data_IF_569681310203
#
_entry.id   IF_569681310203
#
_cell.length_a   1.000
_cell.length_b   1.000
_cell.length_c   1.000
_cell.angle_alpha   90.00
_cell.angle_beta   90.00
_cell.angle_gamma   90.00
#
_symmetry.space_group_name_H-M   'P 1'
#
loop_
_entity.id
_entity.type
_entity.pdbx_description
1 polymer ?
#
# COMPACT_ATOMS: atom_id res chain seq x y z
N UNK A 1 5.70 6.16 -36.28
CA UNK A 1 6.21 6.74 -34.59
C UNK A 1 6.69 5.61 -33.67
N UNK A 2 7.58 5.43 -33.69
CA UNK A 2 8.49 4.62 -32.78
C UNK A 2 8.17 4.32 -31.50
N UNK A 3 7.40 3.67 -30.96
CA UNK A 3 7.29 3.06 -29.70
C UNK A 3 8.68 2.83 -28.59
N UNK A 4 8.35 4.07 -28.60
CA UNK A 4 9.89 4.50 -27.39
C UNK A 4 9.21 3.53 -25.99
N UNK A 5 9.36 2.84 -25.31
CA UNK A 5 9.08 1.99 -24.54
C UNK A 5 9.48 2.50 -23.69
N UNK A 6 9.22 3.17 -23.09
CA UNK A 6 9.66 4.14 -21.67
C UNK A 6 9.96 2.81 -20.59
N UNK A 7 11.32 3.03 -20.94
CA UNK A 7 12.13 1.65 -20.12
C UNK A 7 11.75 2.33 -18.28
N UNK A 8 10.82 1.22 -17.41
CA UNK A 8 10.52 1.31 -16.29
C UNK A 8 12.14 1.11 -15.57
N UNK A 9 12.58 2.05 -14.46
CA UNK A 9 13.91 2.15 -13.79
C UNK A 9 13.34 1.17 -12.40
N UNK A 10 14.66 0.62 -12.39
CA UNK A 10 14.44 -0.48 -11.21
C UNK A 10 14.02 -0.11 -9.87
N UNK A 11 14.04 1.51 -9.55
CA UNK A 11 13.73 2.15 -8.81
C UNK A 11 12.13 2.10 -8.93
N UNK A 12 11.54 2.54 -9.91
CA UNK A 12 9.89 2.56 -10.21
C UNK A 12 9.31 1.49 -9.85
N UNK A 13 9.73 0.24 -10.63
CA UNK A 13 9.25 -1.20 -10.20
C UNK A 13 9.53 -1.20 -8.74
N UNK A 14 10.38 -0.91 -8.18
CA UNK A 14 10.86 -0.74 -6.46
C UNK A 14 9.64 -1.13 -5.61
N UNK A 15 9.65 0.55 -5.54
CA UNK A 15 7.90 1.48 -5.71
C UNK A 15 6.92 1.00 -5.60
N UNK A 16 6.80 0.62 -7.11
CA UNK A 16 5.26 -0.06 -7.76
C UNK A 16 5.30 -0.89 -6.55
N UNK A 17 6.05 -2.31 -6.40
CA UNK A 17 6.15 -3.38 -5.88
C UNK A 17 5.80 -3.14 -4.45
N UNK A 18 6.52 -2.49 -3.72
CA UNK A 18 6.50 -2.17 -2.31
C UNK A 18 4.64 -1.53 -1.94
N UNK A 19 4.29 -0.78 -3.08
CA UNK A 19 3.01 -0.45 -2.71
C UNK A 19 2.28 -1.44 -3.26
N UNK A 20 2.31 -1.82 -3.64
CA UNK A 20 1.45 -3.73 -4.56
C UNK A 20 1.49 -4.16 -3.25
N UNK A 21 2.66 -4.68 -2.69
CA UNK A 21 3.09 -5.64 -1.78
C UNK A 21 1.70 -4.90 -0.08
N UNK A 22 2.22 -4.26 0.05
CA UNK A 22 1.06 -3.15 1.44
C UNK A 22 -0.30 -3.44 1.06
N UNK A 23 -0.51 -2.84 0.03
CA UNK A 23 -2.40 -3.47 -0.67
C UNK A 23 -2.70 -4.77 -0.24
N UNK A 24 -1.88 -5.87 -0.88
CA UNK A 24 -2.15 -7.54 -0.98
C UNK A 24 -2.23 -8.05 0.66
N UNK A 25 -1.47 -7.34 1.62
CA UNK A 25 -1.38 -7.01 2.92
C UNK A 25 -2.85 -6.80 3.18
N UNK A 26 -3.23 -5.72 3.07
CA UNK A 26 -4.74 -5.59 3.27
C UNK A 26 -5.64 -6.36 2.88
N UNK A 27 -6.14 -6.58 1.71
CA UNK A 27 -6.78 -7.23 1.04
C UNK A 27 -6.96 -8.90 1.57
N UNK A 28 -5.57 -9.35 2.22
CA UNK A 28 -5.41 -10.74 2.90
C UNK A 28 -6.07 -10.11 4.76
N UNK A 29 -5.95 -9.04 4.68
CA UNK A 29 -6.27 -8.59 6.60
C UNK A 29 -8.07 -8.99 6.00
N UNK A 30 -8.57 -7.89 5.02
CA UNK A 30 -9.89 -8.01 5.26
C UNK A 30 -10.41 -9.57 5.15
N UNK A 31 -9.97 -10.35 4.35
CA UNK A 31 -10.33 -11.62 4.04
C UNK A 31 -10.33 -12.49 5.37
N UNK A 32 -9.40 -12.03 6.31
CA UNK A 32 -9.56 -12.72 7.55
C UNK A 32 -10.56 -12.20 8.99
N UNK A 33 -10.85 -10.70 8.31
CA UNK A 33 -11.07 -10.09 9.27
C UNK A 33 -12.86 -9.95 8.48
N UNK A 34 -13.42 -10.54 7.78
CA UNK A 34 -14.49 -11.31 7.38
C UNK A 34 -14.91 -12.47 7.60
N UNK A 35 -14.17 -12.96 8.00
CA UNK A 35 -14.21 -14.57 8.60
C UNK A 35 -14.51 -14.70 10.23
N UNK A 36 -13.55 -13.58 10.85
CA UNK A 36 -13.67 -13.50 12.88
C UNK A 36 -14.85 -12.86 12.97
N UNK A 37 -14.84 -11.90 12.02
CA UNK A 37 -15.25 -9.67 12.74
C UNK A 37 -14.02 -9.03 13.34
N UNK A 38 -12.91 -9.93 13.61
CA UNK A 38 -11.66 -9.20 14.67
C UNK A 38 -11.60 -7.93 13.39
N UNK A 39 -11.37 -6.44 13.62
CA UNK A 39 -11.10 -5.17 13.40
C UNK A 39 -11.80 -5.03 11.42
N UNK A 40 -12.77 -5.62 11.72
CA UNK A 40 -13.11 -5.63 10.43
C UNK A 40 -13.61 -3.99 9.90
N UNK A 41 -13.94 -3.05 10.40
CA UNK A 41 -13.84 -1.23 10.23
C UNK A 41 -12.46 -1.27 9.71
N UNK A 42 -11.65 -1.42 10.50
CA UNK A 42 -10.22 -0.93 9.88
C UNK A 42 -10.02 -1.66 8.53
N UNK A 43 -10.42 -2.81 8.46
CA UNK A 43 -9.77 -3.91 7.21
C UNK A 43 -10.70 -3.48 6.14
N UNK A 44 -11.80 -3.08 6.51
CA UNK A 44 -12.72 -2.36 4.89
C UNK A 44 -12.13 -0.97 4.52
N UNK A 45 -11.62 -0.08 5.64
CA UNK A 45 -11.38 1.58 5.77
C UNK A 45 -9.85 1.47 4.86
N UNK A 46 -9.19 0.88 5.82
CA UNK A 46 -7.33 0.60 5.14
C UNK A 46 -7.36 0.29 3.05
N UNK A 47 -7.98 -0.16 3.23
CA UNK A 47 -7.62 -1.07 1.33
C UNK A 47 -8.09 0.74 0.65
N UNK A 48 -9.27 0.66 1.11
CA UNK A 48 -10.21 2.06 0.38
C UNK A 48 -9.11 3.18 0.37
N UNK A 49 -8.92 3.68 1.90
CA UNK A 49 -7.65 4.55 2.07
C UNK A 49 -6.64 4.13 1.00
N UNK A 50 -5.87 3.17 0.53
CA UNK A 50 -4.87 2.77 0.12
C UNK A 50 -5.41 3.01 -1.51
N UNK A 51 -6.57 3.09 -1.95
CA UNK A 51 -7.03 3.08 -3.33
C UNK A 51 -6.83 4.50 -3.74
N UNK A 52 -7.23 5.44 -2.64
CA UNK A 52 -7.43 6.67 -2.78
C UNK A 52 -6.02 7.40 -2.41
N UNK A 53 -5.45 7.16 -1.52
CA UNK A 53 -3.85 7.31 -1.33
C UNK A 53 -2.96 7.36 -2.61
N UNK A 54 -2.76 6.33 -3.08
CA UNK A 54 -2.33 5.54 -4.09
C UNK A 54 -2.84 6.14 -5.21
N UNK A 55 -3.53 6.22 -5.66
CA UNK A 55 -4.36 6.98 -7.27
C UNK A 55 -4.24 8.38 -7.05
N UNK A 56 -4.26 8.67 -6.00
CA UNK A 56 -4.35 10.75 -6.18
C UNK A 56 -2.37 10.98 -6.80
N UNK A 57 -1.96 10.40 -5.06
CA UNK A 57 -0.43 10.46 -4.94
C UNK A 57 0.30 10.19 -6.85
N UNK A 58 -0.41 8.88 -6.97
CA UNK A 58 0.50 8.92 -8.61
C UNK A 58 0.03 9.35 -9.88
N UNK A 59 -1.49 9.92 -9.31
CA UNK A 59 -1.82 11.31 -10.49
C UNK A 59 -1.36 12.50 -10.42
N UNK A 60 -0.85 12.67 -8.93
CA UNK A 60 -0.21 14.47 -8.92
C UNK A 60 1.46 13.98 -9.15
N UNK A 61 2.06 12.75 -9.17
CA UNK A 61 3.03 12.45 -9.69
C UNK A 61 3.24 12.03 -11.54
N UNK A 62 2.26 12.11 -11.58
CA UNK A 62 2.11 12.26 -13.26
C UNK A 62 2.41 10.51 -13.59
N UNK A 63 2.07 9.63 -13.00
CA UNK A 63 2.28 8.42 -13.10
C UNK A 63 3.69 7.79 -12.73
N UNK A 64 4.87 8.90 -11.83
CA UNK A 64 6.04 8.19 -11.57
C UNK A 64 5.87 7.42 -9.92
N UNK A 65 6.15 6.06 -10.00
CA UNK A 65 6.03 5.46 -9.01
C UNK A 65 7.28 5.82 -7.50
N UNK A 66 8.38 6.36 -8.47
CA UNK A 66 9.68 6.80 -7.27
C UNK A 66 9.67 8.53 -7.04
N UNK A 67 8.13 8.90 -7.31
CA UNK A 67 7.92 10.51 -6.90
C UNK A 67 8.29 10.11 -5.59
N UNK A 68 8.56 11.59 -4.92
CA UNK A 68 8.36 11.56 -3.75
C UNK A 68 7.54 11.58 -2.91
N UNK A 69 6.01 12.16 -3.29
CA UNK A 69 4.65 11.91 -2.90
C UNK A 69 4.27 10.11 -2.83
N UNK A 70 4.47 9.28 -3.65
CA UNK A 70 4.07 8.23 -3.69
C UNK A 70 4.87 7.51 -2.73
N UNK A 71 5.97 7.28 -2.82
CA UNK A 71 6.92 7.15 -1.82
C UNK A 71 6.48 7.36 -0.54
N UNK A 72 6.02 9.03 0.29
CA UNK A 72 5.95 9.07 1.00
C UNK A 72 4.08 8.08 1.54
N UNK A 73 3.96 7.85 0.23
CA UNK A 73 2.60 6.96 0.87
C UNK A 73 2.93 5.57 0.85
N UNK A 74 3.55 5.34 0.08
CA UNK A 74 4.26 3.99 0.54
C UNK A 74 4.60 3.47 2.53
N UNK A 75 5.46 4.45 2.38
CA UNK A 75 6.28 4.09 3.64
C UNK A 75 5.17 4.55 4.64
N UNK A 76 4.22 5.26 4.65
CA UNK A 76 3.14 5.81 5.89
C UNK A 76 2.06 4.47 5.79
N UNK A 77 2.13 3.29 4.64
CA UNK A 77 1.10 2.41 5.23
C UNK A 77 2.10 1.06 5.62
N UNK A 78 3.61 1.07 5.43
CA UNK A 78 4.45 -0.10 6.10
C UNK A 78 4.64 0.75 6.96
N UNK A 79 4.72 1.94 7.77
CA UNK A 79 4.35 1.95 9.31
C UNK A 79 3.10 1.59 10.08
N UNK A 80 2.21 1.64 9.15
CA UNK A 80 0.80 1.39 9.81
C UNK A 80 1.13 -0.46 9.62
N UNK A 81 1.70 -0.95 8.70
CA UNK A 81 1.70 -2.41 8.84
C UNK A 81 2.35 -2.94 10.12
N UNK A 82 3.46 -2.05 10.70
CA UNK A 82 4.57 -2.35 11.35
C UNK A 82 4.08 -1.86 12.63
N UNK A 83 3.32 -0.96 13.17
CA UNK A 83 2.61 -0.94 14.09
C UNK A 83 1.85 -1.73 14.20
N UNK A 84 0.92 -1.73 13.48
CA UNK A 84 -0.09 -3.52 13.98
C UNK A 84 0.43 -4.56 13.88
N UNK A 85 1.24 -5.13 13.55
CA UNK A 85 2.35 -6.05 13.96
C UNK A 85 2.75 -5.84 14.95
N UNK A 86 3.40 -4.84 15.77
CA UNK A 86 3.91 -4.45 16.96
C UNK A 86 2.77 -4.86 17.75
N UNK A 87 1.84 -4.20 17.44
CA UNK A 87 0.25 -4.36 18.67
C UNK A 87 -0.34 -5.72 18.92
N UNK A 88 -0.46 -6.40 17.24
CA UNK A 88 -0.42 -8.08 17.64
C UNK A 88 0.46 -9.05 18.27
N UNK A 89 2.03 -8.76 18.40
CA UNK A 89 3.05 -9.18 18.71
C UNK A 89 2.63 -9.05 20.70
N UNK A 90 2.49 -7.29 20.85
CA UNK A 90 2.44 -7.19 22.18
C UNK A 90 1.11 -7.83 22.96
N UNK A 91 -0.01 -7.90 22.35
CA UNK A 91 -1.36 -8.09 22.39
C UNK A 91 -1.42 -9.37 22.53
N UNK A 92 -0.35 -10.41 22.22
CA UNK A 92 -0.56 -12.12 22.58
C UNK A 92 0.49 -12.18 23.88
N UNK A 93 1.35 -11.66 24.38
CA UNK A 93 1.90 -11.67 25.85
C UNK A 93 1.13 -11.56 26.79
#
# INVERSE_FOLDING_TARGET
MSSEQAQVTSAQFGWFLAGALSFVLSIALLGYSLWTGIALSFAILWPLLQIFGYGMTLKMAKGDPAHYLVKTQVILHWMIVFLLAAMILRGGS
#
